data_IF_697091479557
#
_entry.id   IF_697091479557
#
_cell.length_a   1.000
_cell.length_b   1.000
_cell.length_c   1.000
_cell.angle_alpha   90.00
_cell.angle_beta   90.00
_cell.angle_gamma   90.00
#
_symmetry.space_group_name_H-M   'P 1'
#
loop_
_entity.id
_entity.type
_entity.pdbx_description
1 polymer ?
#
# COMPACT_ATOMS: atom_id res chain seq x y z
N UNK A 1 -11.72 7.03 17.36
CA UNK A 1 -12.68 5.21 17.50
C UNK A 1 -13.79 5.18 17.90
N UNK A 2 -14.58 5.24 16.66
CA UNK A 2 -16.01 4.55 16.90
C UNK A 2 -16.05 3.76 17.97
N UNK A 3 -16.81 3.93 18.96
CA UNK A 3 -17.80 2.61 19.69
C UNK A 3 -17.94 1.39 19.34
N UNK A 4 -18.12 0.62 18.32
CA UNK A 4 -18.34 -0.27 18.15
C UNK A 4 -17.69 -1.19 17.47
N UNK A 5 -16.02 -0.58 17.07
CA UNK A 5 -14.78 -1.86 16.86
C UNK A 5 -14.45 -2.59 18.06
N UNK A 6 -14.92 -2.00 19.30
CA UNK A 6 -14.94 -2.54 20.83
C UNK A 6 -15.80 -3.30 21.17
N UNK A 7 -17.08 -3.26 20.85
CA UNK A 7 -17.63 -4.29 21.03
C UNK A 7 -18.46 -5.48 20.02
N UNK A 8 -17.36 -6.41 19.87
CA UNK A 8 -17.43 -7.41 19.11
C UNK A 8 -19.51 -8.20 19.58
N UNK A 9 -19.62 -8.14 20.74
CA UNK A 9 -20.93 -8.71 20.71
C UNK A 9 -21.86 -8.26 19.53
N UNK A 10 -22.03 -7.09 18.93
CA UNK A 10 -22.59 -6.70 18.30
C UNK A 10 -22.33 -7.26 16.85
N UNK A 11 -21.16 -7.58 16.50
CA UNK A 11 -21.05 -8.41 15.08
C UNK A 11 -21.37 -9.77 15.44
N UNK A 12 -21.23 -10.46 16.79
CA UNK A 12 -22.07 -11.40 16.65
C UNK A 12 -23.37 -11.90 16.34
N UNK A 13 -24.33 -10.65 17.31
CA UNK A 13 -25.87 -10.76 17.15
C UNK A 13 -26.04 -10.54 15.51
N UNK A 14 -25.30 -9.94 14.63
CA UNK A 14 -25.70 -9.23 13.48
C UNK A 14 -25.34 -10.34 12.73
N UNK A 15 -24.35 -11.48 13.08
CA UNK A 15 -24.02 -12.63 11.93
C UNK A 15 -25.05 -13.40 12.40
N UNK A 16 -25.33 -14.13 13.90
CA UNK A 16 -26.63 -14.59 14.09
C UNK A 16 -27.68 -14.68 13.44
N UNK A 17 -28.30 -13.11 13.24
CA UNK A 17 -29.69 -12.44 13.14
C UNK A 17 -29.71 -12.59 11.08
N UNK A 18 -28.57 -12.81 10.29
CA UNK A 18 -28.24 -12.88 9.15
C UNK A 18 -28.09 -14.69 8.74
N UNK A 19 -27.76 -15.36 10.03
CA UNK A 19 -27.72 -16.93 9.66
C UNK A 19 -29.35 -16.94 9.67
N UNK A 20 -30.13 -17.04 11.18
CA UNK A 20 -31.72 -16.71 10.77
C UNK A 20 -32.41 -16.22 9.24
N UNK A 21 -31.87 -15.14 9.31
CA UNK A 21 -32.70 -14.76 7.89
C UNK A 21 -32.47 -15.63 6.49
N UNK A 22 -31.35 -16.14 6.29
CA UNK A 22 -30.85 -16.67 5.25
C UNK A 22 -31.35 -17.85 5.25
N UNK A 23 -31.29 -18.58 6.77
CA UNK A 23 -31.77 -19.84 6.70
C UNK A 23 -33.48 -19.93 6.64
N UNK A 24 -34.39 -19.12 6.71
CA UNK A 24 -35.77 -18.83 6.88
C UNK A 24 -35.94 -17.99 4.89
N UNK A 25 -34.63 -18.33 3.97
CA UNK A 25 -34.62 -17.38 2.92
C UNK A 25 -35.42 -16.06 2.82
N UNK A 26 -35.23 -15.44 4.03
CA UNK A 26 -35.98 -13.85 3.87
C UNK A 26 -35.29 -12.90 3.37
N UNK A 27 -34.29 -13.30 2.06
CA UNK A 27 -33.26 -12.23 1.22
C UNK A 27 -33.74 -10.86 1.28
N UNK A 28 -34.93 -10.08 1.70
CA UNK A 28 -35.14 -9.14 1.29
C UNK A 28 -34.66 -8.29 2.75
N UNK A 29 -35.34 -8.90 4.08
CA UNK A 29 -35.25 -8.83 5.36
C UNK A 29 -33.75 -8.34 5.48
N UNK A 30 -33.07 -9.80 5.05
CA UNK A 30 -31.33 -10.03 5.08
C UNK A 30 -30.46 -8.85 4.28
N UNK A 31 -31.40 -8.40 3.13
CA UNK A 31 -30.69 -7.57 2.54
C UNK A 31 -30.68 -6.30 3.32
N UNK A 32 -31.61 -5.86 4.00
CA UNK A 32 -32.22 -4.69 5.12
C UNK A 32 -31.56 -4.60 6.27
N UNK A 33 -31.11 -5.92 6.80
CA UNK A 33 -30.57 -5.85 8.05
C UNK A 33 -29.06 -5.59 7.72
N UNK A 34 -28.37 -5.92 6.75
CA UNK A 34 -27.30 -6.24 6.37
C UNK A 34 -26.39 -4.67 6.18
N UNK A 35 -27.77 -3.63 5.44
CA UNK A 35 -27.57 -2.03 5.32
C UNK A 35 -27.92 -1.41 6.55
N UNK A 36 -28.38 -1.84 7.21
CA UNK A 36 -28.77 -1.12 8.44
C UNK A 36 -27.58 -1.19 9.28
N UNK A 37 -26.98 -2.20 9.19
CA UNK A 37 -26.06 -2.74 10.15
C UNK A 37 -24.44 -1.74 9.73
N UNK A 38 -24.34 -1.90 8.17
CA UNK A 38 -23.30 -1.06 7.64
C UNK A 38 -23.42 0.62 8.23
N UNK A 39 -24.53 1.22 7.69
CA UNK A 39 -24.77 2.53 7.93
C UNK A 39 -25.17 2.70 10.00
N UNK A 40 -25.30 2.02 10.97
CA UNK A 40 -25.19 2.22 12.50
C UNK A 40 -24.00 1.81 12.53
N UNK A 41 -22.82 1.18 12.07
CA UNK A 41 -21.59 0.78 12.43
C UNK A 41 -20.68 1.95 11.63
N UNK A 42 -21.55 3.09 11.04
CA UNK A 42 -20.34 4.23 10.61
C UNK A 42 -18.90 4.08 10.14
N UNK A 43 -18.31 3.15 10.12
CA UNK A 43 -17.41 3.13 9.35
C UNK A 43 -17.31 1.99 9.02
N UNK A 44 -16.81 0.90 8.03
CA UNK A 44 -15.90 -0.22 7.51
C UNK A 44 -16.84 -1.28 7.57
N UNK A 45 -17.44 -1.52 6.32
CA UNK A 45 -17.89 -2.44 5.63
C UNK A 45 -18.67 -3.20 5.89
N UNK A 46 -19.86 -3.17 4.94
CA UNK A 46 -20.93 -3.93 4.87
C UNK A 46 -20.59 -5.83 5.93
N UNK A 47 -21.44 -6.03 6.30
CA UNK A 47 -20.92 -7.24 6.98
C UNK A 47 -20.16 -7.29 7.75
N UNK A 48 -18.87 -6.42 7.88
CA UNK A 48 -17.62 -7.11 8.10
C UNK A 48 -16.69 -8.46 7.52
N UNK A 49 -15.93 -8.69 7.68
CA UNK A 49 -15.05 -9.38 6.97
C UNK A 49 -15.65 -11.10 7.04
N UNK A 50 -16.43 -11.50 8.51
CA UNK A 50 -17.05 -12.91 8.70
C UNK A 50 -18.25 -12.90 8.34
N UNK A 51 -19.15 -11.88 8.40
CA UNK A 51 -20.04 -11.33 7.48
C UNK A 51 -20.12 -11.66 6.29
N UNK A 52 -19.07 -10.70 5.10
CA UNK A 52 -18.91 -10.75 4.24
C UNK A 52 -19.31 -12.57 3.59
N UNK A 53 -18.06 -12.94 4.63
CA UNK A 53 -17.81 -14.57 4.53
C UNK A 53 -18.95 -15.25 4.31
N UNK A 54 -20.02 -15.19 5.10
CA UNK A 54 -21.13 -15.95 5.36
C UNK A 54 -22.04 -15.83 4.57
N UNK A 55 -22.35 -14.12 3.85
CA UNK A 55 -23.09 -13.93 2.92
C UNK A 55 -22.03 -14.81 1.65
N UNK A 56 -21.10 -14.88 1.72
CA UNK A 56 -20.37 -15.77 0.08
C UNK A 56 -20.75 -17.35 0.54
N UNK A 57 -20.79 -17.77 1.29
CA UNK A 57 -21.43 -19.03 1.73
C UNK A 57 -22.53 -19.87 1.40
N UNK A 58 -23.51 -18.67 0.94
CA UNK A 58 -25.30 -18.81 0.24
C UNK A 58 -25.04 -19.44 -0.74
N UNK A 59 -26.20 -20.47 -1.25
CA UNK A 59 -26.05 -20.96 -2.40
C UNK A 59 -25.96 -19.68 -3.53
N UNK A 60 -25.61 -19.96 -4.88
CA UNK A 60 -25.33 -18.84 -5.55
C UNK A 60 -26.57 -18.49 -6.23
N UNK A 61 -27.73 -19.11 -6.49
CA UNK A 61 -28.80 -18.02 -6.81
C UNK A 61 -29.16 -17.27 -5.41
N UNK A 62 -29.18 -17.40 -4.36
CA UNK A 62 -29.44 -15.94 -3.64
C UNK A 62 -28.53 -15.20 -3.30
N UNK A 63 -27.34 -15.56 -3.12
CA UNK A 63 -26.21 -14.57 -3.62
C UNK A 63 -26.46 -13.71 -4.95
N UNK A 64 -26.76 -14.11 -5.71
CA UNK A 64 -27.28 -13.22 -7.48
C UNK A 64 -28.27 -12.55 -6.63
N UNK A 65 -29.60 -13.34 -6.25
CA UNK A 65 -30.85 -12.07 -5.46
C UNK A 65 -30.22 -11.31 -5.00
N UNK A 66 -29.27 -11.74 -4.16
CA UNK A 66 -29.17 -10.53 -2.87
C UNK A 66 -28.45 -9.43 -3.30
N UNK A 67 -27.59 -9.40 -4.58
CA UNK A 67 -26.75 -8.98 -5.29
C UNK A 67 -27.53 -7.98 -6.24
N UNK A 68 -28.52 -8.31 -6.96
CA UNK A 68 -29.84 -7.44 -7.31
C UNK A 68 -30.58 -6.81 -6.53
N UNK A 69 -30.56 -7.13 -5.78
CA UNK A 69 -31.60 -5.85 -4.46
C UNK A 69 -30.85 -5.11 -4.36
N UNK A 70 -29.37 -5.22 -4.12
CA UNK A 70 -28.33 -3.99 -3.92
C UNK A 70 -28.04 -3.56 -5.15
N UNK A 71 -27.98 -3.76 -6.00
CA UNK A 71 -28.17 -3.11 -7.30
C UNK A 71 -29.41 -2.06 -7.72
N UNK A 72 -30.18 -2.86 -7.55
CA UNK A 72 -31.29 -1.97 -7.77
C UNK A 72 -31.80 -0.85 -7.10
N UNK A 73 -31.78 -0.98 -5.68
CA UNK A 73 -31.20 0.06 -4.43
C UNK A 73 -30.01 1.16 -5.10
N UNK A 74 -28.87 0.61 -5.46
CA UNK A 74 -28.19 1.90 -5.73
C UNK A 74 -28.31 2.69 -6.99
N UNK A 75 -29.16 1.88 -8.03
CA UNK A 75 -29.75 2.43 -9.45
C UNK A 75 -30.84 3.67 -8.73
N UNK A 76 -31.20 3.57 -7.78
CA UNK A 76 -32.33 4.38 -7.40
C UNK A 76 -32.12 5.34 -5.86
N UNK A 77 -30.80 5.20 -6.12
CA UNK A 77 -30.56 6.01 -4.35
C UNK A 77 -31.04 7.29 -4.28
N UNK A 78 -31.30 8.19 -5.69
CA UNK A 78 -31.34 9.56 -5.40
C UNK A 78 -32.98 9.80 -5.19
N UNK A 79 -33.91 8.69 -5.38
CA UNK A 79 -34.99 8.95 -5.77
C UNK A 79 -35.79 8.56 -4.94
N UNK A 80 -35.98 7.94 -3.63
CA UNK A 80 -36.48 7.73 -2.50
C UNK A 80 -35.90 6.74 -1.61
N UNK A 81 -36.44 7.00 -0.36
CA UNK A 81 -36.41 5.98 0.95
C UNK A 81 -35.07 5.72 1.64
N UNK A 82 -34.04 6.59 1.39
CA UNK A 82 -32.65 6.06 2.10
C UNK A 82 -32.28 6.95 2.64
N UNK A 83 -32.23 8.34 2.82
CA UNK A 83 -31.83 9.31 4.35
C UNK A 83 -32.53 8.81 5.37
N UNK A 84 -33.82 8.08 5.48
CA UNK A 84 -34.57 8.39 6.96
C UNK A 84 -34.10 7.31 7.64
N UNK A 85 -34.02 5.71 6.93
CA UNK A 85 -33.91 4.97 7.15
C UNK A 85 -32.73 4.61 7.57
N UNK A 86 -31.75 4.89 6.58
CA UNK A 86 -30.24 4.27 7.12
C UNK A 86 -29.65 5.79 7.83
N UNK A 87 -29.99 7.09 7.81
CA UNK A 87 -29.51 8.40 8.46
C UNK A 87 -27.66 8.29 8.06
N UNK A 88 -27.74 8.22 6.86
CA UNK A 88 -26.51 8.15 5.87
C UNK A 88 -26.58 9.56 5.10
N UNK A 89 -25.09 9.91 5.00
CA UNK A 89 -25.15 10.60 3.17
C UNK A 89 -24.94 9.78 2.25
N UNK A 90 -25.95 9.99 1.10
CA UNK A 90 -25.83 9.52 -0.28
C UNK A 90 -24.87 9.11 -0.15
N UNK A 91 -23.93 9.66 -0.79
CA UNK A 91 -22.57 9.04 -0.97
C UNK A 91 -21.66 7.96 -0.04
N UNK A 92 -22.06 8.24 0.64
CA UNK A 92 -21.50 7.10 1.38
C UNK A 92 -22.72 5.84 1.18
N UNK A 93 -23.74 5.82 1.25
CA UNK A 93 -24.72 4.77 1.23
C UNK A 93 -24.77 4.20 -0.46
N UNK A 94 -24.15 5.26 -0.95
CA UNK A 94 -23.62 4.60 -2.78
C UNK A 94 -22.77 3.22 -2.67
N UNK A 95 -21.08 4.05 -2.13
CA UNK A 95 -20.35 3.68 -2.15
C UNK A 95 -20.33 2.02 -1.53
N UNK A 96 -21.17 1.96 -0.20
CA UNK A 96 -21.65 0.69 0.71
C UNK A 96 -22.48 -0.23 -0.48
N UNK A 97 -23.80 0.22 -0.89
CA UNK A 97 -24.83 -0.35 -1.78
C UNK A 97 -23.31 -1.05 -2.51
N UNK A 98 -22.73 -0.40 -3.67
CA UNK A 98 -21.98 -1.55 -4.18
C UNK A 98 -20.48 -2.29 -3.85
N UNK A 99 -20.37 -1.86 -2.67
CA UNK A 99 -19.12 -2.72 -2.49
C UNK A 99 -20.14 -4.21 -1.77
N UNK A 100 -21.16 -4.28 -1.43
CA UNK A 100 -21.81 -5.51 -1.02
C UNK A 100 -22.35 -6.04 -1.93
N UNK A 101 -23.17 -5.31 -3.02
CA UNK A 101 -23.39 -5.90 -4.18
C UNK A 101 -21.89 -6.81 -5.10
N UNK A 102 -21.44 -5.95 -5.09
CA UNK A 102 -19.90 -6.44 -5.90
C UNK A 102 -19.13 -7.25 -5.10
N UNK A 103 -19.43 -7.50 -3.98
CA UNK A 103 -18.50 -8.52 -2.77
C UNK A 103 -19.43 -9.98 -3.03
N UNK A 104 -20.81 -9.97 -3.09
CA UNK A 104 -21.30 -11.35 -2.71
C UNK A 104 -21.42 -11.67 -4.09
N UNK A 105 -21.06 -11.06 -5.18
CA UNK A 105 -21.91 -11.70 -6.04
C UNK A 105 -20.21 -12.08 -7.03
N UNK A 106 -18.89 -11.64 -6.41
CA UNK A 106 -17.84 -12.08 -6.56
C UNK A 106 -17.52 -13.18 -7.20
N UNK A 107 -16.96 -13.70 -8.36
CA UNK A 107 -16.89 -14.92 -8.87
C UNK A 107 -18.11 -15.62 -9.72
N UNK A 108 -19.50 -14.49 -9.61
CA UNK A 108 -20.93 -15.34 -10.09
C UNK A 108 -21.34 -14.62 -11.30
N UNK A 109 -21.09 -13.08 -10.74
CA UNK A 109 -21.46 -12.15 -12.25
C UNK A 109 -20.38 -10.85 -12.10
N UNK A 110 -19.73 -11.11 -13.40
CA UNK A 110 -18.39 -9.60 -13.52
C UNK A 110 -19.04 -8.98 -13.80
N UNK A 111 -20.45 -8.89 -14.43
CA UNK A 111 -20.54 -7.70 -14.87
C UNK A 111 -21.76 -6.67 -14.38
N UNK A 112 -22.27 -7.38 -13.45
CA UNK A 112 -22.97 -6.58 -12.48
C UNK A 112 -22.17 -5.32 -11.86
N UNK A 113 -22.65 -4.35 -12.32
CA UNK A 113 -22.39 -2.86 -11.61
C UNK A 113 -20.68 -2.88 -12.27
N UNK A 114 -20.64 -3.25 -13.09
CA UNK A 114 -18.67 -2.95 -13.77
C UNK A 114 -18.24 -1.85 -13.65
N UNK A 115 -19.22 -0.95 -14.51
CA UNK A 115 -18.97 0.48 -14.83
C UNK A 115 -18.73 1.11 -13.57
N UNK A 116 -19.44 1.04 -12.45
CA UNK A 116 -19.92 1.79 -11.34
C UNK A 116 -18.48 1.69 -10.43
N UNK A 117 -18.11 -0.12 -10.30
CA UNK A 117 -16.86 -0.25 -9.83
C UNK A 117 -15.51 0.06 -10.24
N UNK A 118 -15.49 0.31 -11.60
CA UNK A 118 -14.52 1.40 -12.63
C UNK A 118 -14.38 2.61 -12.26
N UNK A 119 -15.68 3.04 -12.34
CA UNK A 119 -15.39 4.27 -11.68
C UNK A 119 -14.64 4.92 -10.16
N UNK A 120 -15.47 3.86 -9.32
CA UNK A 120 -14.92 4.54 -7.84
C UNK A 120 -13.91 4.07 -7.62
N UNK A 121 -13.42 2.75 -8.21
CA UNK A 121 -11.90 2.81 -8.39
C UNK A 121 -10.88 3.49 -9.17
N UNK A 122 -11.44 4.46 -9.99
CA UNK A 122 -10.86 5.45 -10.65
C UNK A 122 -10.10 6.73 -9.92
N UNK A 123 -11.22 6.36 -8.91
CA UNK A 123 -11.15 7.87 -7.95
C UNK A 123 -9.87 7.95 -7.14
N UNK A 124 -9.18 6.71 -6.91
CA UNK A 124 -7.74 6.18 -6.26
C UNK A 124 -6.81 6.59 -6.47
N UNK A 125 -6.98 6.86 -8.01
CA UNK A 125 -5.56 6.67 -8.85
C UNK A 125 -4.64 7.88 -8.24
N UNK A 126 -5.11 8.82 -7.93
CA UNK A 126 -4.18 9.96 -7.56
C UNK A 126 -4.22 9.93 -6.03
N UNK A 127 -4.59 9.03 -5.68
CA UNK A 127 -5.04 9.38 -3.24
C UNK A 127 -3.52 8.85 -3.06
N UNK A 128 -2.97 9.70 -2.24
CA UNK A 128 -1.90 8.69 -0.87
C UNK A 128 -2.42 7.64 -0.49
N UNK A 129 -3.46 7.62 0.18
CA UNK A 129 -4.49 6.70 0.55
C UNK A 129 -5.10 6.66 0.94
N UNK A 130 -6.12 5.15 1.38
CA UNK A 130 -7.76 5.03 0.82
C UNK A 130 -8.24 5.41 2.48
N UNK A 131 -8.36 6.49 2.95
CA UNK A 131 -8.67 7.18 3.91
C UNK A 131 -10.22 6.73 4.60
N UNK A 132 -10.99 7.37 4.15
CA UNK A 132 -12.47 6.89 4.81
C UNK A 132 -13.24 5.82 4.17
N UNK A 133 -12.48 5.10 2.86
CA UNK A 133 -13.74 3.83 2.27
C UNK A 133 -12.98 2.83 2.79
N UNK A 134 -13.54 2.30 4.21
CA UNK A 134 -13.11 0.98 4.52
C UNK A 134 -13.40 -0.53 3.44
N UNK A 135 -12.70 -1.14 3.24
CA UNK A 135 -13.13 -2.11 2.17
C UNK A 135 -13.24 -1.97 0.97
N UNK A 136 -13.26 -0.95 0.64
CA UNK A 136 -13.65 -0.30 -0.95
C UNK A 136 -12.56 -1.01 -2.07
N UNK A 137 -11.52 -1.89 -1.32
CA UNK A 137 -10.52 -3.13 -1.80
C UNK A 137 -11.23 -4.33 -2.46
N UNK A 138 -12.58 -4.20 -1.93
CA UNK A 138 -13.38 -5.67 -1.93
C UNK A 138 -13.57 -5.45 -3.68
N UNK A 139 -13.95 -4.07 -4.13
CA UNK A 139 -14.48 -3.71 -5.38
C UNK A 139 -13.78 -4.17 -6.56
N UNK A 140 -11.81 -3.97 -5.64
CA UNK A 140 -11.04 -4.46 -6.87
C UNK A 140 -10.57 -5.52 -6.32
N UNK A 141 -10.92 -6.63 -5.70
CA UNK A 141 -11.07 -7.83 -5.70
C UNK A 141 -12.45 -8.90 -6.24
N UNK A 142 -13.72 -7.94 -6.70
CA UNK A 142 -14.19 -8.27 -7.42
C UNK A 142 -13.78 -8.10 -8.94
N UNK A 143 -13.22 -7.02 -9.30
CA UNK A 143 -12.65 -7.00 -10.75
C UNK A 143 -12.00 -8.15 -10.75
N UNK A 144 -11.21 -8.35 -9.96
CA UNK A 144 -9.66 -9.66 -10.96
C UNK A 144 -10.59 -10.81 -10.37
N UNK A 145 -11.89 -11.03 -9.42
CA UNK A 145 -12.52 -12.15 -9.65
C UNK A 145 -13.46 -12.34 -10.71
N UNK A 146 -13.29 -11.21 -11.94
CA UNK A 146 -14.23 -10.94 -13.12
C UNK A 146 -13.14 -10.94 -14.70
N UNK A 147 -11.51 -11.43 -13.95
CA UNK A 147 -10.95 -11.38 -15.20
C UNK A 147 -9.93 -10.18 -15.70
N UNK A 148 -10.53 -9.03 -14.97
CA UNK A 148 -10.19 -7.70 -15.13
C UNK A 148 -9.41 -6.94 -14.07
N UNK A 149 -8.03 -6.51 -14.56
CA UNK A 149 -6.92 -6.29 -13.70
C UNK A 149 -7.35 -4.56 -13.18
N UNK A 150 -7.02 -3.89 -11.99
CA UNK A 150 -7.68 -2.29 -12.29
C UNK A 150 -6.18 -1.77 -12.45
N UNK A 151 -6.31 -0.64 -12.57
CA UNK A 151 -5.19 0.19 -13.06
C UNK A 151 -4.37 0.04 -12.12
N UNK A 152 -2.53 0.76 -12.43
CA UNK A 152 -1.58 0.09 -11.51
C UNK A 152 -1.99 1.47 -10.53
N UNK A 153 -1.91 2.11 -10.49
CA UNK A 153 -2.34 3.76 -10.04
C UNK A 153 -3.28 3.27 -8.69
N UNK A 154 -4.50 2.37 -8.88
CA UNK A 154 -5.03 2.04 -7.43
C UNK A 154 -4.61 0.99 -6.71
N UNK A 155 -3.30 0.30 -7.59
CA UNK A 155 -3.08 -1.05 -6.97
C UNK A 155 -1.69 -0.41 -5.50
N UNK A 156 -1.34 0.85 -6.20
CA UNK A 156 -0.53 1.63 -5.36
C UNK A 156 -0.98 2.20 -4.52
N UNK A 157 -1.98 2.77 -5.03
CA UNK A 157 -2.99 3.02 -3.42
C UNK A 157 -3.43 2.30 -2.72
N UNK A 158 -3.27 1.20 -2.58
CA UNK A 158 -3.55 0.10 -1.66
C UNK A 158 -2.51 -0.70 -0.65
N UNK A 159 -1.47 -0.20 -1.96
CA UNK A 159 0.05 -0.39 -0.88
C UNK A 159 0.24 0.75 -0.26
N UNK A 160 0.09 1.53 -0.58
CA UNK A 160 0.48 2.67 0.24
C UNK A 160 -0.61 2.52 2.00
N UNK A 161 -1.88 2.45 1.50
CA UNK A 161 -2.64 1.57 2.16
C UNK A 161 -2.05 0.72 3.16
N UNK A 162 -1.79 -0.11 2.96
CA UNK A 162 -0.93 -1.28 3.54
C UNK A 162 0.04 -0.41 4.70
N UNK A 163 0.95 -0.63 3.70
CA UNK A 163 2.40 0.25 4.23
C UNK A 163 1.95 1.36 5.57
N UNK A 164 0.58 1.65 5.30
CA UNK A 164 0.35 3.02 6.45
C UNK A 164 0.37 2.06 7.80
N UNK A 165 -0.23 0.87 8.02
CA UNK A 165 0.02 0.62 9.26
C UNK A 165 1.34 0.05 10.43
N UNK A 166 2.27 0.66 9.51
CA UNK A 166 3.70 0.29 9.57
C UNK A 166 4.24 1.81 10.03
N UNK A 167 3.60 2.68 9.36
CA UNK A 167 4.37 4.26 9.38
C UNK A 167 4.08 5.06 10.60
N UNK A 168 5.15 5.54 10.91
CA UNK A 168 5.12 6.07 12.63
C UNK A 168 4.17 7.32 12.26
N UNK A 169 3.48 7.71 13.13
CA UNK A 169 2.59 8.71 13.66
C UNK A 169 1.27 8.48 12.92
N UNK A 170 1.34 7.05 12.04
CA UNK A 170 -0.50 6.46 11.48
C UNK A 170 -0.98 5.76 11.82
N UNK A 171 -0.73 5.00 12.97
CA UNK A 171 -0.67 3.86 13.81
C UNK A 171 -2.00 3.49 14.58
N UNK A 172 -2.81 4.85 14.61
CA UNK A 172 -3.92 5.02 15.24
C UNK A 172 -4.71 5.58 14.33
N UNK A 173 -4.73 5.79 13.17
CA UNK A 173 -5.58 6.53 12.37
C UNK A 173 -6.56 5.45 11.34
N UNK A 174 -7.61 5.91 10.05
CA UNK A 174 -8.48 5.46 9.88
C UNK A 174 -7.47 4.01 8.79
N UNK A 175 -6.68 5.12 8.39
CA UNK A 175 -5.65 4.53 7.34
C UNK A 175 -4.92 3.37 7.98
N UNK A 176 -4.78 3.56 9.09
CA UNK A 176 -3.70 2.31 9.79
C UNK A 176 -4.77 1.02 9.72
N UNK A 177 -5.85 1.25 10.26
CA UNK A 177 -7.14 0.02 10.62
C UNK A 177 -7.08 -0.35 8.94
N UNK A 178 -7.41 0.27 7.79
CA UNK A 178 -7.52 0.28 6.67
C UNK A 178 -6.17 -0.87 6.20
N UNK A 179 -5.02 -0.41 6.62
CA UNK A 179 -3.77 -1.13 6.05
C UNK A 179 -3.45 -2.42 6.78
N UNK A 180 -4.47 -2.46 7.80
CA UNK A 180 -4.14 -3.84 8.75
C UNK A 180 -5.39 -4.77 8.26
N UNK A 181 -6.55 -4.60 7.28
CA UNK A 181 -7.11 -5.49 6.96
C UNK A 181 -7.23 -6.64 6.11
N UNK A 182 -7.19 -8.21 6.90
CA UNK A 182 -6.62 -9.17 6.63
C UNK A 182 -7.09 -9.31 5.00
N UNK A 183 -8.54 -8.55 4.53
CA UNK A 183 -8.06 -8.67 3.21
C UNK A 183 -7.81 -7.77 2.33
N UNK A 184 -7.33 -6.50 2.36
CA UNK A 184 -6.69 -6.07 1.68
C UNK A 184 -5.42 -6.61 1.60
N UNK A 185 -4.55 -7.46 2.59
CA UNK A 185 -3.29 -8.24 2.46
C UNK A 185 -3.51 -9.42 1.65
N UNK A 186 -4.55 -10.16 1.86
CA UNK A 186 -4.93 -10.66 0.90
C UNK A 186 -4.79 -10.16 -0.84
N UNK A 187 -5.83 -9.24 -1.07
CA UNK A 187 -6.22 -8.97 -2.37
C UNK A 187 -5.02 -8.23 -3.03
N UNK A 188 -3.81 -7.62 -2.16
CA UNK A 188 -2.28 -7.49 -2.46
C UNK A 188 -1.48 -8.77 -2.87
N UNK A 189 -1.57 -9.53 -1.99
CA UNK A 189 -1.50 -11.03 -2.90
C UNK A 189 -1.57 -11.35 -3.62
N UNK A 190 -2.27 -11.37 -4.37
CA UNK A 190 -3.04 -11.66 -5.64
C UNK A 190 -3.31 -10.68 -7.02
N UNK A 191 -2.95 -9.60 -6.43
CA UNK A 191 -2.82 -8.49 -7.29
C UNK A 191 -1.94 -8.94 -8.29
N UNK A 192 -2.41 -8.61 -9.64
CA UNK A 192 -0.91 -8.57 -10.53
C UNK A 192 -1.04 -7.03 -10.96
N UNK A 193 0.25 -6.79 -10.91
CA UNK A 193 0.96 -5.59 -11.14
C UNK A 193 2.47 -5.13 -10.89
N UNK A 194 2.84 -3.91 -11.33
CA UNK A 194 4.48 -3.42 -11.52
C UNK A 194 5.03 -3.71 -9.72
N UNK A 195 6.17 -4.46 -9.73
CA UNK A 195 7.21 -4.35 -8.61
C UNK A 195 6.80 -2.80 -7.69
N UNK A 196 7.18 -2.33 -8.69
CA UNK A 196 6.94 -0.18 -8.01
C UNK A 196 5.82 -0.41 -8.12
N UNK A 197 5.18 0.93 -7.50
CA UNK A 197 4.27 2.51 -7.40
C UNK A 197 5.36 2.90 -8.82
N UNK A 198 4.01 3.48 -9.42
CA UNK A 198 4.91 4.34 -10.60
C UNK A 198 4.34 6.01 -9.66
N UNK A 199 5.16 6.92 -10.34
CA UNK A 199 5.04 8.09 -10.30
C UNK A 199 6.31 8.85 -9.53
N UNK A 200 7.18 8.46 -9.16
CA UNK A 200 8.80 8.58 -8.66
C UNK A 200 9.79 8.61 -9.84
N UNK A 201 10.16 9.27 -10.34
CA UNK A 201 10.80 9.45 -11.56
C UNK A 201 11.96 8.44 -11.55
N UNK A 202 12.54 7.69 -10.59
CA UNK A 202 13.57 7.00 -10.31
C UNK A 202 13.03 5.29 -10.39
N UNK A 203 11.26 5.64 -9.87
CA UNK A 203 10.46 3.76 -9.95
C UNK A 203 9.87 3.75 -11.19
N UNK A 204 9.86 4.74 -12.41
CA UNK A 204 9.44 4.97 -13.56
C UNK A 204 10.65 4.46 -14.44
N UNK A 205 11.53 5.22 -14.35
CA UNK A 205 13.13 4.55 -14.81
C UNK A 205 13.73 2.85 -14.77
N UNK A 206 12.98 2.75 -13.02
CA UNK A 206 13.43 1.01 -13.09
C UNK A 206 12.50 0.52 -13.47
N UNK A 207 11.10 0.44 -13.32
CA UNK A 207 10.35 0.13 -14.07
C UNK A 207 10.47 -0.25 -15.90
N UNK A 208 10.91 1.06 -16.12
CA UNK A 208 11.54 0.83 -18.12
C UNK A 208 12.61 -0.02 -18.06
N UNK A 209 13.46 0.26 -17.29
CA UNK A 209 14.92 -0.73 -17.59
C UNK A 209 14.60 -2.15 -17.17
N UNK A 210 13.87 -2.59 -15.93
CA UNK A 210 13.29 -3.59 -15.95
C UNK A 210 12.35 -4.16 -16.50
N UNK A 211 11.47 -3.48 -17.20
CA UNK A 211 10.71 -4.14 -18.63
C UNK A 211 11.81 -4.47 -19.76
N UNK A 212 12.29 -3.74 -20.02
CA UNK A 212 13.54 -3.75 -21.44
C UNK A 212 14.65 -5.19 -21.44
N UNK A 213 14.85 -5.22 -19.81
CA UNK A 213 15.84 -6.03 -19.40
C UNK A 213 15.24 -7.39 -19.10
N UNK A 214 14.37 -7.35 -19.07
CA UNK A 214 13.26 -8.98 -18.34
C UNK A 214 13.72 -9.26 -16.77
N UNK A 215 13.41 -10.81 -17.17
CA UNK A 215 13.23 -10.98 -15.96
C UNK A 215 14.34 -11.40 -14.92
N UNK A 216 15.58 -11.08 -14.74
CA UNK A 216 16.84 -10.29 -14.24
C UNK A 216 16.56 -9.48 -13.09
N UNK A 217 15.93 -8.27 -14.28
CA UNK A 217 15.77 -7.03 -13.57
C UNK A 217 14.49 -7.03 -12.59
N UNK A 218 13.64 -7.63 -13.44
CA UNK A 218 12.13 -8.03 -12.07
C UNK A 218 12.62 -8.51 -10.85
N UNK A 219 13.20 -9.71 -10.86
CA UNK A 219 13.40 -10.06 -9.49
C UNK A 219 14.77 -9.11 -8.41
N UNK A 220 15.69 -8.47 -9.35
CA UNK A 220 16.23 -8.00 -8.85
C UNK A 220 15.48 -6.77 -7.79
N UNK A 221 14.52 -6.01 -8.28
CA UNK A 221 13.64 -5.00 -7.88
C UNK A 221 12.78 -6.13 -6.79
N UNK A 222 12.15 -7.15 -7.34
CA UNK A 222 11.65 -7.55 -6.33
C UNK A 222 12.04 -8.21 -4.81
N UNK A 223 13.10 -9.09 -4.96
CA UNK A 223 14.23 -8.71 -4.18
C UNK A 223 14.42 -7.78 -2.93
N UNK A 224 14.53 -6.69 -3.69
CA UNK A 224 15.09 -5.11 -2.95
C UNK A 224 13.12 -4.75 -2.01
N UNK A 225 12.18 -4.68 -2.25
CA UNK A 225 11.06 -4.63 -2.01
C UNK A 225 10.37 -4.75 -0.64
N UNK A 226 11.17 -6.24 0.27
CA UNK A 226 10.79 -6.41 0.94
C UNK A 226 12.35 -6.28 2.56
N UNK A 227 13.03 -5.15 2.03
CA UNK A 227 13.90 -5.00 3.12
C UNK A 227 13.43 -3.89 4.12
N UNK A 228 12.80 -4.45 5.59
CA UNK A 228 12.36 -3.75 6.98
C UNK A 228 13.02 -4.40 7.89
N UNK A 229 14.56 -5.30 7.68
CA UNK A 229 15.34 -5.32 8.67
C UNK A 229 16.45 -4.64 8.66
N UNK A 230 16.94 -3.84 9.76
CA UNK A 230 17.69 -3.19 10.19
C UNK A 230 19.01 -2.86 8.88
N UNK A 231 19.51 -4.25 8.64
CA UNK A 231 20.55 -4.30 7.88
C UNK A 231 20.35 -5.65 6.90
N UNK A 232 21.26 -5.87 6.07
CA UNK A 232 21.15 -7.21 5.42
C UNK A 232 21.63 -8.34 6.38
N UNK A 233 20.93 -9.35 6.13
CA UNK A 233 21.29 -10.82 6.88
C UNK A 233 22.07 -11.82 5.83
N UNK A 234 22.85 -12.49 5.89
CA UNK A 234 23.86 -13.13 5.37
C UNK A 234 23.20 -13.79 4.03
N UNK A 235 22.01 -14.28 4.15
CA UNK A 235 21.13 -15.09 3.23
C UNK A 235 20.56 -14.37 2.63
N UNK A 236 20.30 -12.94 2.67
CA UNK A 236 19.44 -11.48 1.84
C UNK A 236 21.01 -11.34 1.02
N UNK A 237 21.69 -11.25 1.61
CA UNK A 237 23.09 -10.48 0.69
C UNK A 237 23.60 -11.93 -0.32
N UNK A 238 23.87 -13.19 0.29
CA UNK A 238 23.65 -13.85 -0.91
C UNK A 238 22.77 -14.02 -2.22
N UNK A 239 21.77 -13.75 -1.41
CA UNK A 239 20.75 -13.85 -2.61
C UNK A 239 20.83 -12.83 -3.47
N UNK A 240 21.03 -11.25 -2.66
CA UNK A 240 21.01 -10.15 -3.97
C UNK A 240 22.59 -10.05 -4.17
N UNK A 241 23.72 -10.62 -3.90
CA UNK A 241 24.95 -10.62 -4.81
C UNK A 241 24.43 -11.69 -6.00
N UNK A 242 23.83 -12.68 -6.43
CA UNK A 242 22.86 -13.94 -7.37
C UNK A 242 22.23 -13.04 -7.94
N UNK A 243 21.54 -12.14 -7.78
CA UNK A 243 21.26 -11.08 -8.38
C UNK A 243 21.74 -10.22 -9.31
N UNK A 244 22.40 -9.57 -8.76
CA UNK A 244 23.41 -8.73 -9.26
C UNK A 244 24.20 -9.27 -10.41
N UNK A 245 24.66 -10.70 -10.11
CA UNK A 245 25.62 -11.37 -11.08
C UNK A 245 24.48 -11.12 -12.39
N UNK A 246 23.52 -12.40 -11.75
CA UNK A 246 22.74 -12.61 -13.26
C UNK A 246 22.35 -10.97 -14.00
N UNK A 247 22.13 -10.36 -13.41
CA UNK A 247 21.82 -8.85 -14.28
C UNK A 247 23.55 -8.23 -14.95
N UNK A 248 24.55 -8.46 -13.81
CA UNK A 248 26.24 -8.15 -14.95
C UNK A 248 25.97 -6.94 -13.85
N UNK A 249 27.44 -7.46 -12.61
CA UNK A 249 27.59 -6.02 -11.92
C UNK A 249 27.95 -4.67 -12.64
N UNK A 250 28.61 -4.26 -13.58
CA UNK A 250 28.40 -3.25 -13.85
C UNK A 250 27.12 -2.98 -14.58
N UNK A 251 26.40 -3.44 -15.11
CA UNK A 251 25.04 -2.72 -15.49
C UNK A 251 24.17 -2.25 -14.41
N UNK A 252 24.39 -3.37 -13.56
CA UNK A 252 23.69 -3.14 -12.01
C UNK A 252 24.07 -1.83 -11.53
N UNK A 253 25.25 -1.97 -11.48
CA UNK A 253 25.88 -0.28 -10.75
C UNK A 253 25.47 1.01 -11.23
N UNK A 254 25.71 0.55 -12.82
CA UNK A 254 25.27 2.02 -13.84
C UNK A 254 24.07 2.18 -13.59
N UNK A 255 22.89 1.39 -13.35
CA UNK A 255 21.05 1.52 -12.96
C UNK A 255 21.07 2.19 -11.73
N UNK A 256 22.12 1.53 -10.96
CA UNK A 256 21.36 2.08 -9.80
C UNK A 256 22.00 3.52 -9.02
N UNK A 257 23.28 4.05 -9.76
CA UNK A 257 23.71 4.97 -9.98
C UNK A 257 22.88 6.13 -10.16
N UNK A 258 22.16 6.05 -11.54
CA UNK A 258 21.27 6.51 -12.35
C UNK A 258 20.04 6.95 -11.38
N UNK A 259 19.38 6.00 -10.73
CA UNK A 259 17.97 5.65 -9.80
C UNK A 259 18.24 6.42 -8.78
N UNK A 260 19.56 6.59 -8.21
CA UNK A 260 19.27 7.22 -6.59
C UNK A 260 19.90 8.55 -7.06
N UNK A 261 20.35 9.38 -8.31
CA UNK A 261 19.98 10.66 -8.89
C UNK A 261 18.73 11.09 -9.04
N UNK A 262 17.82 10.34 -10.06
CA UNK A 262 16.55 10.59 -9.64
C UNK A 262 15.72 10.77 -8.50
N UNK A 263 16.13 9.64 -7.74
CA UNK A 263 15.36 9.99 -6.41
C UNK A 263 15.27 11.37 -5.89
N UNK A 264 16.08 12.29 -5.98
CA UNK A 264 16.26 13.79 -5.53
C UNK A 264 15.59 14.83 -6.22
N UNK A 265 14.78 14.11 -7.65
CA UNK A 265 13.87 14.73 -8.33
C UNK A 265 12.39 14.62 -7.16
N UNK A 266 11.78 15.51 -7.71
CA UNK A 266 9.92 15.54 -7.22
C UNK A 266 9.32 15.06 -8.41
N UNK A 267 8.11 14.30 -8.05
CA UNK A 267 7.13 13.10 -8.14
C UNK A 267 6.45 13.58 -9.71
N UNK A 268 6.75 12.56 -10.85
CA UNK A 268 6.36 13.03 -12.05
C UNK A 268 4.94 13.16 -12.18
N UNK A 269 3.79 12.37 -10.88
CA UNK A 269 2.75 12.61 -10.55
C UNK A 269 2.43 13.06 -9.75
N UNK A 270 1.85 13.96 -9.28
CA UNK A 270 1.52 14.78 -7.91
C UNK A 270 0.13 13.42 -7.01
N UNK A 271 0.18 13.30 -5.76
CA UNK A 271 -0.69 12.60 -5.34
C UNK A 271 -1.50 13.01 -4.32
N UNK A 272 -2.27 13.68 -4.32
CA UNK A 272 -3.25 13.94 -3.44
C UNK A 272 -3.46 13.67 -1.71
N UNK A 273 -2.86 14.18 -0.60
CA UNK A 273 -2.86 13.66 0.57
C UNK A 273 -4.04 14.15 1.45
N UNK A 274 -4.25 13.66 2.50
CA UNK A 274 -5.00 13.37 3.48
C UNK A 274 -4.89 14.61 3.99
N UNK A 275 -5.64 15.89 4.68
CA UNK A 275 -5.40 17.12 5.01
C UNK A 275 -4.90 16.82 6.69
N UNK A 276 -5.30 15.23 7.52
CA UNK A 276 -4.83 15.07 8.35
C UNK A 276 -3.09 14.58 8.84
N UNK A 277 -2.69 14.46 7.06
CA UNK A 277 -1.37 14.34 7.22
C UNK A 277 -0.66 15.04 7.91
N UNK A 278 0.70 15.21 8.61
CA UNK A 278 1.11 16.21 8.83
C UNK A 278 2.80 16.54 8.26
N UNK A 279 2.74 15.88 6.81
CA UNK A 279 3.62 15.68 6.19
C UNK A 279 3.45 16.28 4.60
N UNK A 280 4.04 16.83 3.89
CA UNK A 280 3.45 17.02 2.51
C UNK A 280 3.58 15.68 1.73
N UNK A 281 2.91 14.81 1.35
CA UNK A 281 3.30 13.41 0.82
C UNK A 281 3.87 13.75 -0.72
N UNK A 282 4.22 14.62 -1.73
CA UNK A 282 4.65 14.94 -2.58
C UNK A 282 6.37 15.38 -2.56
N UNK A 283 6.37 15.83 -1.23
CA UNK A 283 7.70 16.18 -1.29
C UNK A 283 8.34 14.63 -0.52
N UNK A 284 7.34 13.39 0.24
CA UNK A 284 8.31 12.41 0.85
C UNK A 284 8.25 11.51 -0.32
N UNK A 285 9.05 10.39 -0.17
CA UNK A 285 9.03 8.89 -1.35
C UNK A 285 7.61 8.20 -0.66
N UNK A 286 7.72 7.65 -1.74
CA UNK A 286 6.12 6.50 -1.65
C UNK A 286 6.65 5.52 -0.48
N UNK A 287 5.66 5.52 0.34
CA UNK A 287 5.92 4.59 1.54
C UNK A 287 6.38 2.79 1.28
N UNK A 288 5.82 2.73 -0.01
CA UNK A 288 5.81 1.47 -0.64
C UNK A 288 6.82 1.30 -1.05
N UNK A 289 7.32 1.76 -1.91
CA UNK A 289 8.95 2.25 -2.75
C UNK A 289 9.97 1.93 -2.32
N UNK A 290 9.96 3.24 -1.16
CA UNK A 290 10.85 3.42 -0.10
C UNK A 290 11.24 2.10 0.38
N UNK A 291 11.13 1.22 0.71
CA UNK A 291 11.86 -0.17 0.74
C UNK A 291 12.01 -0.83 -0.05
N UNK A 292 12.07 -0.50 -1.19
CA UNK A 292 13.02 -1.00 -2.48
C UNK A 292 14.70 -0.16 -2.46
N UNK A 293 14.31 0.88 -2.40
CA UNK A 293 15.39 2.23 -2.32
C UNK A 293 16.19 1.51 -1.05
N UNK A 294 15.51 1.39 0.07
CA UNK A 294 16.57 0.50 0.95
C UNK A 294 17.66 -0.70 1.12
N UNK A 295 16.46 -1.87 0.01
CA UNK A 295 17.37 -2.79 -0.62
C UNK A 295 18.56 -2.47 -1.35
N UNK A 296 18.19 -1.66 -2.47
CA UNK A 296 18.84 -0.82 -3.26
C UNK A 296 20.15 -0.61 -2.98
N UNK A 297 20.30 0.37 -1.77
CA UNK A 297 21.23 0.81 -1.10
C UNK A 297 22.28 0.00 -0.86
N UNK A 298 21.53 -0.59 0.04
CA UNK A 298 22.37 -2.10 0.29
C UNK A 298 23.28 -3.08 -0.38
N UNK A 299 22.52 -3.07 -1.88
CA UNK A 299 22.75 -4.34 -3.22
C UNK A 299 24.05 -3.33 -3.82
N UNK A 300 23.82 -1.83 -4.11
CA UNK A 300 24.98 -1.62 -4.07
C UNK A 300 26.19 -1.07 -3.29
N UNK A 301 26.14 -1.81 -1.92
CA UNK A 301 27.41 -1.95 -1.57
C UNK A 301 28.09 -3.15 -1.42
N UNK A 302 27.14 -4.18 -2.36
CA UNK A 302 27.99 -5.67 -2.47
C UNK A 302 28.57 -5.16 -4.25
N UNK A 303 28.39 -4.53 -4.80
CA UNK A 303 29.34 -4.20 -5.82
C UNK A 303 30.66 -3.67 -6.01
N UNK A 304 31.58 -3.72 -6.76
CA UNK A 304 32.84 -3.09 -6.77
C UNK A 304 32.96 -1.46 -6.00
N UNK A 305 33.56 -1.66 -5.13
CA UNK A 305 33.89 0.41 -4.31
C UNK A 305 34.16 0.76 -5.74
N UNK A 306 33.32 1.76 -5.70
CA UNK A 306 34.21 2.98 -6.39
C UNK A 306 33.80 4.61 -5.78
N UNK A 307 34.58 5.64 -6.10
CA UNK A 307 34.23 7.27 -5.55
C UNK A 307 32.71 7.38 -5.77
N UNK A 308 32.08 7.26 -6.88
CA UNK A 308 31.11 7.26 -7.03
C UNK A 308 29.78 6.36 -6.30
N UNK A 309 30.08 5.17 -6.18
CA UNK A 309 29.82 4.50 -4.93
C UNK A 309 29.22 5.10 -3.70
N UNK A 310 30.37 5.53 -3.37
CA UNK A 310 30.30 6.36 -2.40
C UNK A 310 29.29 7.76 -2.55
N UNK A 311 29.51 8.35 -3.34
CA UNK A 311 28.83 9.87 -3.75
C UNK A 311 27.30 9.54 -3.72
N UNK A 312 27.15 8.54 -4.72
CA UNK A 312 25.50 8.14 -4.49
C UNK A 312 24.81 7.69 -3.32
N UNK A 313 26.07 6.65 -2.29
CA UNK A 313 24.99 6.34 -1.24
C UNK A 313 24.98 8.17 -0.53
N UNK A 314 26.22 8.50 -0.38
CA UNK A 314 25.92 10.28 0.59
C UNK A 314 24.63 11.00 0.13
N UNK A 315 24.51 11.44 -1.41
CA UNK A 315 23.47 12.16 -1.87
C UNK A 315 22.20 11.31 -1.45
N UNK A 316 22.06 10.10 -1.79
CA UNK A 316 20.89 9.07 -1.50
C UNK A 316 20.42 9.64 0.27
N UNK A 317 21.33 9.52 1.20
CA UNK A 317 21.25 9.91 2.63
C UNK A 317 21.20 11.74 2.75
N UNK A 318 21.88 12.41 1.96
CA UNK A 318 21.04 13.34 1.85
C UNK A 318 19.81 14.26 1.61
N UNK A 319 19.71 13.70 0.64
CA UNK A 319 18.21 13.33 0.11
C UNK A 319 16.87 13.06 0.76
N UNK A 320 17.45 11.68 1.65
CA UNK A 320 16.20 11.10 2.31
C UNK A 320 16.29 11.51 4.24
N UNK A 321 17.39 12.62 3.94
CA UNK A 321 16.77 13.25 5.33
C UNK A 321 16.70 15.15 4.93
N UNK A 322 16.24 15.13 3.22
CA UNK A 322 15.77 16.34 3.18
C UNK A 322 14.54 17.07 4.18
N UNK A 323 14.58 18.38 4.41
CA UNK A 323 13.47 18.49 5.00
C UNK A 323 12.44 19.58 4.80
N UNK A 324 12.37 19.50 3.13
CA UNK A 324 11.31 20.15 2.13
C UNK A 324 9.98 20.10 2.60
N UNK A 325 9.52 18.81 3.18
CA UNK A 325 7.73 18.83 3.96
C UNK A 325 8.25 19.24 5.32
N UNK A 326 8.83 20.32 5.53
CA UNK A 326 8.99 20.69 7.40
C UNK A 326 9.89 19.46 7.98
N UNK A 327 9.14 19.90 9.52
CA UNK A 327 10.30 18.88 10.50
C UNK A 327 10.06 17.50 10.06
N UNK A 328 9.45 16.84 8.88
CA UNK A 328 9.42 15.09 8.53
C UNK A 328 10.35 15.07 7.52
N UNK A 329 11.74 14.22 7.72
CA UNK A 329 12.55 13.53 6.74
C UNK A 329 12.20 12.77 5.50
N UNK A 330 12.28 13.19 4.29
CA UNK A 330 11.49 12.11 3.22
C UNK A 330 11.38 11.03 2.67
N UNK A 331 12.50 9.91 3.75
CA UNK A 331 12.34 8.94 4.77
C UNK A 331 13.75 8.54 5.27
N UNK A 332 13.39 8.65 6.84
CA UNK A 332 14.49 8.36 7.56
C UNK A 332 15.03 6.71 7.36
N UNK A 333 14.60 5.80 7.12
CA UNK A 333 14.83 4.54 6.90
C UNK A 333 15.65 4.52 6.01
N UNK A 334 15.03 5.08 4.88
CA UNK A 334 16.21 4.71 3.85
C UNK A 334 17.43 5.70 4.26
N UNK A 335 17.57 6.60 4.23
CA UNK A 335 19.16 7.28 5.33
C UNK A 335 19.64 6.42 6.12
N UNK A 336 19.07 5.76 7.04
CA UNK A 336 19.54 5.03 7.84
C UNK A 336 20.30 3.34 6.95
N UNK A 337 19.97 3.42 5.87
CA UNK A 337 20.31 2.39 4.37
C UNK A 337 21.10 2.55 3.97
N UNK A 338 21.54 3.94 3.44
CA UNK A 338 22.33 4.58 3.04
C UNK A 338 23.53 4.48 3.71
N UNK A 339 23.40 4.83 4.94
CA UNK A 339 24.06 4.65 5.94
C UNK A 339 25.19 3.63 6.64
N UNK A 340 24.31 2.14 6.46
CA UNK A 340 24.82 0.75 6.88
C UNK A 340 25.50 0.49 5.25
N UNK A 341 25.00 1.30 4.25
CA UNK A 341 25.52 0.72 2.81
C UNK A 341 27.06 0.89 2.75
N UNK A 342 27.38 2.86 3.16
CA UNK A 342 28.50 3.15 3.87
C UNK A 342 29.40 2.52 4.39
N UNK A 343 28.94 1.99 5.24
CA UNK A 343 29.60 0.79 6.35
C UNK A 343 30.33 -0.04 5.84
N UNK A 344 29.20 -1.01 4.81
CA UNK A 344 29.27 -2.61 4.40
C UNK A 344 30.61 -1.80 2.96
N UNK A 345 30.44 -0.90 2.51
CA UNK A 345 32.08 -0.84 1.54
C UNK A 345 32.99 -0.52 1.25
N UNK A 346 33.76 -1.04 2.47
CA UNK A 346 34.91 -0.81 2.99
C UNK A 346 35.72 0.09 2.64
N UNK A 347 35.66 1.34 2.54
CA UNK A 347 36.68 2.13 2.16
C UNK A 347 36.73 3.41 2.82
N UNK A 348 37.71 3.94 2.69
CA UNK A 348 38.33 4.96 3.29
C UNK A 348 37.49 6.24 2.97
N UNK A 349 37.04 6.25 1.63
CA UNK A 349 36.20 7.72 1.13
C UNK A 349 34.83 7.55 1.89
N UNK A 350 34.39 6.33 2.34
CA UNK A 350 33.12 5.82 2.83
C UNK A 350 32.89 6.41 4.02
N UNK A 351 34.53 6.16 5.05
CA UNK A 351 34.26 6.68 6.35
C UNK A 351 34.47 8.18 6.53
N UNK A 352 35.59 8.78 5.44
CA UNK A 352 35.35 9.92 5.86
C UNK A 352 33.80 10.90 5.67
N UNK A 353 33.05 10.24 4.64
CA UNK A 353 32.04 10.56 4.62
C UNK A 353 30.71 10.57 5.79
N UNK A 354 30.82 9.18 6.00
CA UNK A 354 30.17 9.21 7.50
C UNK A 354 30.78 9.88 8.52
N UNK A 355 32.21 10.04 9.10
CA UNK A 355 32.57 11.74 9.87
C UNK A 355 31.96 12.90 9.51
N UNK A 356 31.58 13.33 8.34
CA UNK A 356 30.95 14.43 7.58
C UNK A 356 29.75 14.44 8.21
N UNK A 357 28.89 13.24 7.76
CA UNK A 357 27.53 13.06 8.02
C UNK A 357 26.99 13.24 9.39
N UNK A 358 28.15 12.87 10.43
CA UNK A 358 28.12 12.87 11.80
C UNK A 358 28.41 14.37 12.69
N UNK A 359 28.64 15.47 11.59
CA UNK A 359 28.45 16.75 12.02
C UNK A 359 27.37 17.46 11.82
N UNK A 360 25.96 16.85 11.18
CA UNK A 360 25.20 18.02 10.40
C UNK A 360 23.77 17.17 11.34
N UNK A 361 23.90 15.78 11.07
CA UNK A 361 22.78 14.65 10.96
C UNK A 361 22.18 14.91 12.72
N UNK A 362 20.91 15.27 12.91
CA UNK A 362 20.79 15.59 14.04
C UNK A 362 19.80 14.19 14.39
N UNK A 363 19.28 13.38 13.77
CA UNK A 363 18.65 12.32 13.73
C UNK A 363 19.10 11.34 14.89
N UNK A 364 18.43 10.92 15.68
CA UNK A 364 19.23 10.32 16.71
C UNK A 364 19.15 8.58 16.29
N UNK A 365 18.18 7.96 15.81
CA UNK A 365 18.36 6.85 15.10
C UNK A 365 19.83 6.80 13.83
N UNK A 366 19.45 7.70 13.24
CA UNK A 366 20.60 8.12 12.00
C UNK A 366 21.98 7.97 12.60
N UNK A 367 22.01 9.04 13.91
CA UNK A 367 23.64 9.02 14.37
C UNK A 367 23.62 8.00 15.49
N UNK A 368 22.84 7.29 15.75
CA UNK A 368 23.28 5.93 16.85
C UNK A 368 23.95 4.99 15.58
N UNK A 369 23.35 4.67 13.83
CA UNK A 369 23.60 4.00 13.11
C UNK A 369 25.54 4.75 12.66
N UNK A 370 25.61 6.10 12.51
CA UNK A 370 26.99 6.70 11.99
C UNK A 370 27.79 6.18 13.43
N UNK A 371 27.34 6.37 14.32
CA UNK A 371 28.54 5.57 15.47
C UNK A 371 28.63 4.42 15.63
N UNK A 372 28.12 3.64 15.55
CA UNK A 372 28.24 2.13 15.16
C UNK A 372 28.63 1.57 14.18
N UNK A 373 28.44 2.23 12.82
CA UNK A 373 29.75 2.30 11.71
C UNK A 373 31.12 2.82 11.71
N UNK A 374 30.91 3.71 12.86
CA UNK A 374 32.49 4.22 12.90
C UNK A 374 33.14 3.53 13.67
N UNK A 375 32.77 3.11 14.82
CA UNK A 375 33.20 1.78 15.74
C UNK A 375 33.67 0.61 15.24
N UNK A 376 32.70 0.08 14.58
CA UNK A 376 32.85 -1.00 14.12
C UNK A 376 33.89 -1.63 13.47
N UNK A 377 35.34 -1.14 13.99
CA UNK A 377 36.45 -1.80 13.28
C UNK A 377 37.20 -1.97 14.37
#
# INVERSE_FOLDING_TARGET
MSRWLGNRQVLVEQADRYRDLAGRGDLRELSRAVMRAACANGSMTGVGVENMELLRALPDDDRLELAGIWARWYAHVDDDWTAEEFRRDLEYLRTELLMVASGVARGLDGDLLAAERHAELSRLRDEYFVWSTHRIWELADAELAAGRTPDAAVLAAFRRTGAAANTPGLGRTHVSANGSEPGLRKLLAGFPGPVLNSGEPWADQALEEAASGGEPWLRLLAHAAPATAGTPSAKWRQTGCGLLDAVGPEEARSALLRWFELAALDRTVPLRGHPHLPFDVNACFDVYNSHTLRGLAWMLSFLHPGPDTVHALVGLVETSLDHRSGDVPRSLHVAEAGIVALSLTDDRTARSELETLSKWVTHKGALLRIGKALAGR
#
